data_IF_349523404128
#
_entry.id   IF_349523404128
#
_cell.length_a   1.000
_cell.length_b   1.000
_cell.length_c   1.000
_cell.angle_alpha   90.00
_cell.angle_beta   90.00
_cell.angle_gamma   90.00
#
_symmetry.space_group_name_H-M   'P 1'
#
loop_
_entity.id
_entity.type
_entity.pdbx_description
1 polymer ?
#
# COMPACT_ATOMS: atom_id res chain seq x y z
N UNK A 1 32.36 -68.60 -43.33
CA UNK A 1 31.19 -68.82 -42.83
C UNK A 1 31.10 -67.11 -43.05
N UNK A 2 30.07 -66.98 -43.88
CA UNK A 2 29.98 -65.46 -43.96
C UNK A 2 28.49 -64.73 -43.29
N UNK A 3 28.76 -63.84 -42.22
CA UNK A 3 28.07 -63.19 -41.37
C UNK A 3 27.24 -62.38 -42.09
N UNK A 4 25.85 -62.30 -42.57
CA UNK A 4 25.48 -60.88 -42.96
C UNK A 4 24.88 -59.99 -41.75
N UNK A 5 25.52 -59.06 -42.18
CA UNK A 5 25.10 -57.82 -41.41
C UNK A 5 23.61 -56.60 -41.60
N UNK A 6 22.44 -57.27 -41.43
CA UNK A 6 21.21 -56.83 -41.60
C UNK A 6 21.25 -55.51 -40.69
N UNK A 7 21.27 -54.50 -41.61
CA UNK A 7 20.75 -52.81 -40.64
C UNK A 7 19.32 -52.35 -40.76
N UNK A 8 18.98 -52.07 -39.93
CA UNK A 8 17.73 -51.95 -39.34
C UNK A 8 17.78 -50.28 -39.56
N UNK A 9 17.14 -49.95 -40.44
CA UNK A 9 16.79 -48.36 -40.38
C UNK A 9 15.47 -48.06 -39.13
N UNK A 10 16.16 -46.93 -38.47
CA UNK A 10 15.11 -46.63 -37.60
C UNK A 10 14.45 -45.20 -38.10
N UNK A 11 13.32 -44.93 -38.77
CA UNK A 11 12.46 -43.61 -39.23
C UNK A 11 12.11 -43.23 -37.71
N UNK A 12 12.87 -42.23 -37.37
CA UNK A 12 12.43 -41.14 -36.09
C UNK A 12 10.81 -40.86 -37.50
N UNK A 13 9.88 -40.55 -36.71
CA UNK A 13 8.73 -39.96 -36.91
C UNK A 13 8.66 -38.72 -35.75
N UNK A 14 9.22 -37.60 -36.52
CA UNK A 14 8.70 -35.78 -35.44
C UNK A 14 7.39 -35.83 -35.18
N UNK A 15 6.81 -36.13 -34.03
CA UNK A 15 4.99 -35.64 -34.36
C UNK A 15 5.73 -34.47 -33.67
N UNK A 16 5.37 -33.19 -34.35
CA UNK A 16 4.99 -31.66 -33.80
C UNK A 16 3.90 -31.37 -33.09
N UNK A 17 3.95 -31.67 -31.74
CA UNK A 17 2.96 -31.46 -31.00
C UNK A 17 2.66 -30.17 -31.16
N UNK A 18 1.51 -29.98 -32.05
CA UNK A 18 0.60 -28.07 -31.58
C UNK A 18 -0.18 -27.95 -30.82
N UNK A 19 1.19 -27.38 -29.57
CA UNK A 19 0.04 -26.74 -28.41
C UNK A 19 -0.71 -25.84 -28.45
N UNK A 20 -1.59 -26.28 -28.13
CA UNK A 20 -3.35 -24.94 -28.12
C UNK A 20 -2.64 -23.61 -27.50
N UNK A 21 -2.75 -22.63 -28.36
CA UNK A 21 -2.33 -21.35 -27.73
C UNK A 21 -3.75 -21.01 -27.05
N UNK A 22 -3.77 -21.11 -25.72
CA UNK A 22 -4.88 -20.64 -24.97
C UNK A 22 -4.80 -19.07 -25.22
N UNK A 23 -5.69 -18.29 -25.73
CA UNK A 23 -5.44 -16.78 -25.61
C UNK A 23 -6.09 -16.57 -24.15
N UNK A 24 -4.91 -16.24 -23.68
CA UNK A 24 -5.10 -15.30 -22.37
C UNK A 24 -6.08 -13.90 -23.05
N UNK A 25 -7.27 -14.04 -22.35
CA UNK A 25 -8.61 -13.30 -22.71
C UNK A 25 -7.90 -12.15 -21.59
N UNK A 26 -7.89 -10.84 -22.19
CA UNK A 26 -7.93 -9.93 -21.21
C UNK A 26 -8.36 -9.70 -19.91
N UNK A 27 -8.62 -10.40 -18.45
CA UNK A 27 -9.60 -10.38 -17.37
C UNK A 27 -10.06 -8.67 -17.32
N UNK A 28 -11.07 -8.44 -18.23
CA UNK A 28 -11.33 -6.87 -18.21
C UNK A 28 -11.20 -6.88 -16.32
N UNK A 29 -10.34 -5.85 -16.18
CA UNK A 29 -10.09 -5.17 -14.75
C UNK A 29 -11.58 -5.27 -14.52
N UNK A 30 -11.78 -5.65 -13.19
CA UNK A 30 -13.41 -5.30 -12.39
C UNK A 30 -12.95 -3.97 -12.03
N UNK A 31 -14.40 -3.25 -13.06
CA UNK A 31 -14.70 -1.98 -12.81
C UNK A 31 -14.81 -1.57 -10.91
N UNK A 32 -13.96 -0.82 -10.20
CA UNK A 32 -14.07 -0.20 -8.94
C UNK A 32 -15.50 -0.10 -8.71
N UNK A 33 -16.25 -0.68 -7.72
CA UNK A 33 -17.75 -0.73 -7.24
C UNK A 33 -18.46 0.50 -7.15
N UNK A 34 -17.68 1.45 -6.59
CA UNK A 34 -17.72 2.64 -5.49
C UNK A 34 -18.33 3.80 -6.51
N UNK A 35 -19.79 3.57 -6.00
CA UNK A 35 -20.87 4.83 -6.82
C UNK A 35 -20.56 6.53 -6.26
N UNK A 36 -19.88 6.27 -4.95
CA UNK A 36 -19.08 7.58 -4.26
C UNK A 36 -17.90 8.36 -4.34
N UNK A 37 -17.50 7.41 -5.48
CA UNK A 37 -16.37 8.12 -6.45
C UNK A 37 -15.62 8.10 -7.53
N UNK A 38 -16.08 8.93 -8.46
CA UNK A 38 -16.46 10.16 -9.48
C UNK A 38 -14.85 10.45 -10.32
N UNK A 39 -15.02 10.34 -11.42
CA UNK A 39 -14.17 10.63 -12.47
C UNK A 39 -14.82 11.82 -12.83
N UNK A 40 -14.52 12.91 -11.99
CA UNK A 40 -14.72 14.25 -12.39
C UNK A 40 -13.49 15.52 -12.04
N UNK A 41 -13.27 15.88 -13.01
CA UNK A 41 -12.03 16.88 -13.27
C UNK A 41 -11.82 17.26 -11.86
N UNK A 42 -12.03 17.67 -10.62
CA UNK A 42 -11.80 17.98 -9.41
C UNK A 42 -11.23 17.01 -8.48
N UNK A 43 -11.43 15.58 -9.19
CA UNK A 43 -11.42 14.39 -8.41
C UNK A 43 -10.60 12.95 -8.91
N UNK A 44 -10.49 13.57 -10.34
CA UNK A 44 -9.54 12.25 -10.94
C UNK A 44 -8.54 11.99 -10.61
N UNK A 45 -7.50 12.44 -9.70
CA UNK A 45 -6.61 11.96 -8.96
C UNK A 45 -7.26 10.55 -7.57
N UNK A 46 -8.55 11.18 -7.36
CA UNK A 46 -8.59 10.30 -6.04
C UNK A 46 -9.58 8.71 -6.71
N UNK A 47 -9.88 9.36 -7.68
CA UNK A 47 -10.68 8.05 -9.00
C UNK A 47 -9.79 6.78 -8.93
N UNK A 48 -8.11 7.78 -9.38
CA UNK A 48 -7.35 6.83 -10.03
C UNK A 48 -7.26 5.98 -8.63
N UNK A 49 -6.86 7.31 -8.06
CA UNK A 49 -5.94 6.31 -6.30
C UNK A 49 -7.02 5.11 -5.87
N UNK A 50 -8.03 5.28 -5.94
CA UNK A 50 -9.34 4.73 -4.86
C UNK A 50 -9.24 2.93 -5.91
N UNK A 51 -9.27 3.81 -7.38
CA UNK A 51 -9.66 2.14 -8.27
C UNK A 51 -8.56 1.59 -8.22
N UNK A 52 -7.56 2.26 -8.49
CA UNK A 52 -5.88 0.94 -8.53
C UNK A 52 -5.09 0.20 -7.52
N UNK A 53 -5.79 1.30 -6.41
CA UNK A 53 -5.71 0.46 -4.77
C UNK A 53 -6.40 -0.41 -4.39
N UNK A 54 -8.04 -0.24 -4.77
CA UNK A 54 -9.18 -1.42 -4.75
C UNK A 54 -8.42 -2.88 -5.44
N UNK A 55 -7.88 -2.51 -7.16
CA UNK A 55 -7.91 -3.51 -7.52
C UNK A 55 -6.59 -4.38 -7.14
N UNK A 56 -5.80 -3.80 -6.41
CA UNK A 56 -4.81 -4.20 -5.68
C UNK A 56 -4.91 -4.81 -4.46
N UNK A 57 -6.09 -4.98 -4.27
CA UNK A 57 -6.65 -5.79 -2.72
C UNK A 57 -5.92 -4.87 -1.81
N UNK A 58 -5.07 -3.32 -1.81
CA UNK A 58 -4.72 -2.35 -0.42
C UNK A 58 -5.96 -1.53 0.18
N UNK A 59 -7.22 -1.65 -0.34
CA UNK A 59 -8.14 -0.54 0.24
C UNK A 59 -9.73 -1.52 0.00
N UNK A 60 -10.18 -1.07 0.74
CA UNK A 60 -11.86 -1.56 0.78
C UNK A 60 -12.73 -0.29 1.10
N UNK A 61 -13.74 -0.82 0.40
CA UNK A 61 -15.38 0.21 0.22
C UNK A 61 -15.83 -0.17 2.36
N UNK A 62 -16.55 0.80 2.77
CA UNK A 62 -17.46 0.94 4.05
C UNK A 62 -18.15 0.03 3.78
N UNK A 63 -18.67 0.33 2.55
CA UNK A 63 -20.27 -0.84 1.92
C UNK A 63 -19.67 -1.62 0.91
N UNK A 64 -20.19 -2.51 0.42
CA UNK A 64 -20.07 -3.22 -1.36
C UNK A 64 -19.79 -2.25 -2.43
N UNK A 65 -20.92 -0.98 -2.24
CA UNK A 65 -21.23 0.14 -3.29
C UNK A 65 -20.28 1.24 -2.77
N UNK A 66 -19.56 1.59 -1.33
CA UNK A 66 -19.04 2.83 -1.19
C UNK A 66 -17.48 2.60 -0.75
N UNK A 67 -16.82 3.59 -0.79
CA UNK A 67 -15.57 4.56 -0.56
C UNK A 67 -15.89 4.83 0.74
N UNK A 68 -16.45 5.98 0.89
CA UNK A 68 -16.57 7.05 1.70
C UNK A 68 -15.52 8.00 2.23
N UNK A 69 -14.55 8.55 1.31
CA UNK A 69 -13.63 9.31 1.03
C UNK A 69 -13.17 10.42 2.12
N UNK A 70 -14.31 10.75 3.02
CA UNK A 70 -14.48 11.77 3.53
C UNK A 70 -14.51 11.41 4.76
N UNK A 71 -14.78 10.21 5.14
CA UNK A 71 -15.35 9.46 6.15
C UNK A 71 -13.73 9.30 7.15
N UNK A 72 -13.44 9.61 8.68
CA UNK A 72 -12.06 9.63 8.99
C UNK A 72 -12.12 8.09 9.42
N UNK A 73 -10.69 7.92 9.01
CA UNK A 73 -10.03 6.15 9.20
C UNK A 73 -9.58 6.13 10.32
N UNK A 74 -10.00 4.89 10.60
CA UNK A 74 -9.54 4.48 12.21
C UNK A 74 -7.92 3.84 12.09
N UNK A 75 -7.42 3.68 13.19
CA UNK A 75 -6.12 3.52 13.07
C UNK A 75 -6.14 1.81 12.88
N UNK A 76 -6.83 0.90 12.83
CA UNK A 76 -7.05 -0.54 12.14
C UNK A 76 -7.13 -0.37 10.74
N UNK A 77 -7.83 0.17 10.53
CA UNK A 77 -8.18 0.62 9.15
C UNK A 77 -6.79 0.86 8.30
N UNK A 78 -6.17 1.79 8.84
CA UNK A 78 -4.88 2.26 8.43
C UNK A 78 -3.50 1.02 8.21
N UNK A 79 -4.11 0.55 9.79
CA UNK A 79 -2.68 -0.57 9.69
C UNK A 79 -3.35 -1.73 8.54
N UNK A 80 -4.48 -1.95 8.26
CA UNK A 80 -4.55 -2.76 7.43
C UNK A 80 -4.00 -2.22 5.59
N UNK A 81 -4.71 -0.79 5.25
CA UNK A 81 -3.93 -0.60 3.88
C UNK A 81 -2.81 -0.62 3.90
N UNK A 82 -2.16 -0.05 5.35
CA UNK A 82 -0.50 0.01 4.93
C UNK A 82 -0.10 -1.77 4.55
N UNK A 83 -0.50 -2.27 5.81
CA UNK A 83 -0.17 -3.85 5.58
C UNK A 83 -0.28 -4.54 4.38
N UNK A 84 -0.91 -4.05 3.60
CA UNK A 84 -1.42 -4.79 2.43
C UNK A 84 -0.58 -3.71 1.23
N UNK A 85 -0.62 -2.57 1.39
CA UNK A 85 -0.01 -1.76 0.46
C UNK A 85 2.14 -2.19 0.44
N UNK A 86 2.49 -2.46 1.59
CA UNK A 86 3.48 -3.18 1.90
C UNK A 86 3.75 -4.88 1.62
N UNK A 87 2.66 -5.46 1.32
CA UNK A 87 2.58 -6.57 1.17
C UNK A 87 3.36 -7.78 2.28
N UNK A 88 2.92 -7.22 3.59
CA UNK A 88 3.10 -7.92 4.96
C UNK A 88 2.51 -9.29 5.05
N UNK A 89 3.20 -9.84 5.70
CA UNK A 89 3.52 -11.71 5.77
C UNK A 89 2.04 -11.04 7.49
N UNK A 90 0.81 -11.55 7.59
CA UNK A 90 0.14 -11.11 8.65
C UNK A 90 -0.53 -12.23 9.07
N UNK A 91 0.01 -13.86 8.60
CA UNK A 91 -0.35 -15.05 9.32
C UNK A 91 1.10 -15.32 9.98
N UNK A 92 0.78 -15.88 11.31
CA UNK A 92 1.56 -16.38 12.30
C UNK A 92 2.47 -15.53 12.92
N UNK A 93 2.37 -14.26 12.89
CA UNK A 93 3.00 -13.09 13.30
C UNK A 93 3.29 -12.89 15.20
N UNK A 94 4.04 -12.54 15.21
CA UNK A 94 4.39 -12.66 16.98
C UNK A 94 3.23 -11.54 17.56
N UNK A 95 2.78 -12.02 18.75
CA UNK A 95 1.97 -10.84 19.13
C UNK A 95 2.52 -10.27 20.20
N UNK A 96 1.80 -8.71 19.62
CA UNK A 96 2.88 -7.77 19.47
C UNK A 96 2.46 -6.92 21.09
N UNK A 97 1.59 -7.58 22.19
CA UNK A 97 0.97 -7.49 23.11
C UNK A 97 -0.02 -6.35 23.88
N UNK A 98 -0.46 -5.74 22.84
CA UNK A 98 -1.63 -4.78 22.69
C UNK A 98 -2.92 -5.33 23.80
N UNK A 99 -3.40 -4.79 24.65
CA UNK A 99 -4.37 -5.70 25.27
C UNK A 99 -5.58 -5.16 24.77
N UNK A 100 -5.93 -4.02 23.86
CA UNK A 100 -7.21 -3.91 23.35
C UNK A 100 -7.26 -4.11 21.81
N UNK A 101 -6.21 -5.26 21.76
CA UNK A 101 -5.87 -6.08 19.85
C UNK A 101 -6.09 -7.76 20.06
N UNK A 102 -7.21 -8.25 20.62
CA UNK A 102 -6.96 -9.83 20.77
C UNK A 102 -6.94 -10.58 19.37
N UNK A 103 -6.41 -11.66 19.76
CA UNK A 103 -6.13 -12.58 18.08
C UNK A 103 -7.52 -12.37 17.36
N UNK A 104 -8.48 -12.39 18.44
CA UNK A 104 -9.96 -12.75 17.02
C UNK A 104 -10.07 -11.00 16.53
N UNK A 105 -9.54 -10.14 16.50
CA UNK A 105 -9.43 -8.83 15.95
C UNK A 105 -9.69 -8.69 14.79
N UNK A 106 -10.19 -8.32 14.29
CA UNK A 106 -10.11 -8.00 12.85
C UNK A 106 -8.95 -7.31 12.01
N UNK A 107 -8.33 -6.37 12.79
CA UNK A 107 -7.08 -6.33 12.14
C UNK A 107 -5.69 -6.58 13.03
N UNK A 108 -5.95 -7.67 13.66
CA UNK A 108 -5.04 -8.24 14.40
C UNK A 108 -4.22 -8.24 13.81
N UNK A 109 -3.94 -9.52 12.59
CA UNK A 109 -2.64 -9.66 11.89
C UNK A 109 -2.11 -8.34 11.42
N UNK A 110 -2.48 -7.56 10.98
CA UNK A 110 -2.03 -6.61 10.33
C UNK A 110 -0.90 -5.45 11.37
N UNK A 111 -2.02 -4.98 12.26
CA UNK A 111 -1.57 -4.57 13.50
C UNK A 111 0.02 -5.42 14.05
N UNK A 112 -0.27 -6.88 14.56
CA UNK A 112 0.64 -7.49 14.51
C UNK A 112 2.13 -7.23 13.51
N UNK A 113 2.00 -7.64 11.98
CA UNK A 113 2.49 -7.04 11.26
C UNK A 113 3.74 -6.08 11.06
N UNK A 114 2.57 -5.00 11.37
CA UNK A 114 3.70 -3.43 11.90
C UNK A 114 4.27 -3.48 12.77
N UNK A 115 3.90 -3.88 14.29
CA UNK A 115 4.64 -4.36 15.42
C UNK A 115 6.20 -5.00 14.40
N UNK A 116 5.92 -6.25 14.09
CA UNK A 116 6.78 -7.04 14.18
C UNK A 116 8.13 -6.62 12.85
N UNK A 117 7.57 -5.55 12.02
CA UNK A 117 8.64 -4.58 11.29
C UNK A 117 8.58 -3.60 11.94
N UNK A 118 8.84 -2.81 13.09
CA UNK A 118 9.39 -1.65 13.87
C UNK A 118 8.37 -0.43 12.94
N UNK A 119 7.36 -0.60 12.15
CA UNK A 119 6.60 0.57 11.95
C UNK A 119 5.92 1.41 12.78
N UNK A 120 4.70 0.47 13.95
CA UNK A 120 4.58 0.78 14.90
C UNK A 120 4.98 -0.04 16.05
N UNK A 121 5.46 1.34 17.19
CA UNK A 121 5.70 0.76 18.81
C UNK A 121 4.96 -0.31 18.96
N UNK A 122 5.20 -0.96 20.25
CA UNK A 122 4.83 -1.70 20.99
C UNK A 122 4.46 -1.17 22.46
N UNK A 123 3.11 -1.53 22.72
CA UNK A 123 2.59 -0.85 23.73
C UNK A 123 1.49 -1.30 24.73
N UNK A 124 0.58 -1.06 25.42
CA UNK A 124 -0.54 -1.24 26.37
C UNK A 124 -1.46 -1.57 25.28
N UNK A 125 -1.66 -0.69 24.35
CA UNK A 125 -3.09 -0.50 23.85
C UNK A 125 -2.33 0.50 22.40
N UNK A 126 -3.26 -0.20 21.38
CA UNK A 126 -3.22 0.06 20.01
C UNK A 126 -4.20 1.19 19.50
N UNK A 127 -5.52 1.28 20.40
CA UNK A 127 -6.81 1.73 20.12
C UNK A 127 -6.84 1.71 18.67
N UNK A 128 -7.74 0.54 17.88
CA UNK A 128 -7.32 0.29 16.55
C UNK A 128 -8.97 1.27 16.05
N UNK A 129 -10.07 1.62 16.93
CA UNK A 129 -11.31 2.37 16.53
C UNK A 129 -11.16 3.61 16.88
N UNK A 130 -9.91 3.89 17.12
CA UNK A 130 -9.83 5.23 17.32
C UNK A 130 -9.55 6.07 15.66
N UNK A 131 -9.53 7.34 15.60
CA UNK A 131 -8.98 8.24 14.52
C UNK A 131 -7.51 8.35 14.31
N UNK A 132 -7.18 8.44 13.07
CA UNK A 132 -5.51 8.04 13.20
C UNK A 132 -5.15 9.68 12.52
N UNK A 133 -4.24 10.37 13.52
CA UNK A 133 -4.15 11.45 13.13
C UNK A 133 -2.62 11.79 12.02
N UNK A 134 -3.03 12.85 11.19
CA UNK A 134 -2.13 13.19 10.03
C UNK A 134 -0.37 12.80 10.31
N UNK A 135 0.07 13.24 11.53
CA UNK A 135 1.34 13.36 12.47
C UNK A 135 1.51 11.38 12.48
N UNK A 136 0.96 10.79 12.74
CA UNK A 136 0.72 9.55 12.83
C UNK A 136 1.05 8.57 11.88
N UNK A 137 -0.10 9.01 11.35
CA UNK A 137 0.12 8.46 9.57
C UNK A 137 1.81 8.85 8.60
N UNK A 138 1.68 9.90 9.03
CA UNK A 138 3.75 10.36 8.72
C UNK A 138 4.36 9.74 9.24
N UNK A 139 4.39 9.76 10.06
CA UNK A 139 5.44 8.54 10.54
C UNK A 139 5.62 6.89 10.16
N UNK A 140 4.42 6.46 9.97
CA UNK A 140 4.13 4.99 9.41
C UNK A 140 4.11 4.73 7.70
N UNK A 141 3.45 5.71 7.18
CA UNK A 141 4.20 5.81 5.77
C UNK A 141 5.48 5.81 5.30
N UNK A 142 6.31 6.68 6.69
CA UNK A 142 7.98 6.90 5.80
C UNK A 142 8.62 5.64 7.04
N UNK A 143 8.31 5.33 7.84
CA UNK A 143 8.67 4.13 8.22
C UNK A 143 8.60 2.72 7.75
N UNK A 144 6.95 2.95 7.24
CA UNK A 144 7.02 1.64 5.88
C UNK A 144 7.44 1.14 4.93
N UNK A 145 7.35 2.50 4.06
CA UNK A 145 8.41 2.44 2.88
C UNK A 145 9.77 2.57 2.53
N UNK A 146 10.27 2.92 4.29
CA UNK A 146 11.61 3.16 4.52
C UNK A 146 11.94 4.06 3.24
N UNK A 147 11.42 5.46 3.72
CA UNK A 147 11.85 6.71 3.05
C UNK A 147 12.83 7.26 3.58
N UNK A 148 13.74 8.12 3.19
CA UNK A 148 14.82 8.71 4.09
C UNK A 148 14.38 9.82 4.24
N UNK A 149 14.43 10.14 5.93
CA UNK A 149 14.42 10.62 6.82
C UNK A 149 14.60 11.80 6.51
N UNK A 150 13.81 13.35 6.38
CA UNK A 150 14.50 14.44 6.31
C UNK A 150 15.46 14.89 7.72
N UNK A 151 16.43 15.03 7.13
CA UNK A 151 17.46 16.23 8.43
C UNK A 151 17.19 17.54 8.84
N UNK A 152 16.26 18.36 7.87
CA UNK A 152 16.03 19.88 8.06
C UNK A 152 14.52 19.57 7.77
N UNK A 153 14.27 20.45 8.33
CA UNK A 153 13.06 21.28 8.02
C UNK A 153 12.88 22.54 7.11
N UNK A 154 12.43 22.38 5.70
CA UNK A 154 12.22 23.43 5.00
C UNK A 154 11.17 23.79 4.36
N UNK A 155 10.01 23.18 5.01
CA UNK A 155 8.89 23.65 4.51
C UNK A 155 8.07 25.19 5.63
N UNK A 156 7.72 25.83 5.04
CA UNK A 156 7.16 26.79 5.78
C UNK A 156 6.10 27.07 6.65
N UNK A 157 5.52 25.37 7.23
CA UNK A 157 4.49 25.10 8.27
C UNK A 157 4.80 25.86 9.41
N UNK A 158 3.81 26.58 10.15
CA UNK A 158 3.64 26.94 11.17
C UNK A 158 3.27 26.37 12.32
N UNK A 159 2.71 25.11 12.13
CA UNK A 159 1.81 24.09 12.99
C UNK A 159 2.84 22.97 13.58
N UNK A 160 4.01 23.13 12.78
CA UNK A 160 4.93 21.53 13.00
C UNK A 160 4.62 21.64 15.19
N UNK A 161 4.74 20.25 15.42
CA UNK A 161 4.76 19.75 17.08
C UNK A 161 6.31 19.86 17.26
N UNK A 162 5.94 19.72 18.94
CA UNK A 162 7.06 20.24 20.00
C UNK A 162 7.93 18.57 19.36
N UNK A 163 7.73 17.80 19.16
CA UNK A 163 8.53 16.49 18.32
C UNK A 163 9.36 16.70 17.19
N UNK A 164 10.83 17.16 17.42
CA UNK A 164 11.12 17.51 16.49
C UNK A 164 11.18 16.08 15.42
N UNK A 165 11.26 15.16 15.63
CA UNK A 165 11.49 13.67 15.23
C UNK A 165 9.69 13.83 14.02
N UNK A 166 8.69 14.26 14.81
CA UNK A 166 7.68 13.86 14.23
C UNK A 166 7.73 15.03 13.16
N UNK A 167 8.14 15.46 13.31
CA UNK A 167 8.11 16.85 12.48
C UNK A 167 9.42 16.86 11.04
N UNK A 168 10.07 16.08 11.60
CA UNK A 168 11.18 14.72 10.31
C UNK A 168 10.44 14.22 9.48
N UNK A 169 9.50 13.29 10.10
CA UNK A 169 8.46 12.34 9.64
C UNK A 169 7.44 13.55 8.64
N UNK A 170 6.84 14.49 8.82
CA UNK A 170 5.93 15.60 8.11
C UNK A 170 6.98 16.23 7.06
N UNK A 171 7.78 16.35 7.44
CA UNK A 171 8.66 17.03 6.31
C UNK A 171 9.29 16.11 5.27
N UNK A 172 9.79 15.17 5.39
CA UNK A 172 9.97 13.63 4.65
C UNK A 172 8.90 13.09 3.40
N UNK A 173 7.36 13.43 3.91
CA UNK A 173 5.92 13.42 2.76
C UNK A 173 6.22 14.47 1.89
N UNK A 174 6.70 15.78 2.76
CA UNK A 174 6.51 16.68 1.63
C UNK A 174 7.93 16.77 0.76
N UNK A 175 8.71 16.34 0.62
CA UNK A 175 10.14 16.09 0.30
C UNK A 175 9.95 15.71 -1.06
N UNK A 176 9.26 14.33 -0.44
CA UNK A 176 8.67 12.99 -1.47
C UNK A 176 7.73 13.74 -2.45
N UNK A 177 6.76 14.48 -2.20
CA UNK A 177 5.80 15.19 -2.70
C UNK A 177 4.45 14.14 -2.69
N UNK A 178 4.42 13.56 -1.21
CA UNK A 178 3.42 12.78 -0.94
C UNK A 178 1.99 13.71 -0.74
N UNK A 179 2.45 14.48 0.16
CA UNK A 179 1.80 15.73 0.74
C UNK A 179 2.15 17.37 0.51
N UNK A 180 1.47 18.00 0.48
CA UNK A 180 1.72 19.62 0.37
C UNK A 180 1.15 19.89 1.17
N UNK A 181 0.80 19.63 2.57
CA UNK A 181 -0.02 20.18 3.88
C UNK A 181 -1.71 20.03 3.42
N UNK A 182 -2.40 20.71 4.65
CA UNK A 182 -3.79 21.49 4.60
C UNK A 182 -3.56 22.66 4.00
N UNK A 183 -2.93 23.61 3.84
CA UNK A 183 -2.18 24.75 3.47
C UNK A 183 -1.00 25.02 2.94
N UNK A 184 -0.57 26.37 2.26
CA UNK A 184 0.59 26.68 2.37
C UNK A 184 1.45 26.75 3.49
N UNK A 185 0.85 26.83 4.76
CA UNK A 185 1.79 27.25 5.69
C UNK A 185 1.18 26.34 7.05
N UNK A 186 0.53 24.95 6.42
CA UNK A 186 -0.34 24.46 7.80
C UNK A 186 0.13 23.00 7.57
N UNK A 187 0.55 21.92 8.16
CA UNK A 187 0.38 20.54 7.87
C UNK A 187 -1.10 20.33 8.49
N UNK A 188 -1.50 20.16 9.46
CA UNK A 188 -2.32 20.28 10.54
C UNK A 188 -2.00 18.96 11.18
N UNK A 189 -0.95 18.71 12.21
CA UNK A 189 -0.82 17.65 12.78
C UNK A 189 -1.59 16.85 13.14
N UNK A 190 -2.49 17.23 14.42
CA UNK A 190 -3.36 16.57 15.21
C UNK A 190 -4.47 16.39 14.86
N UNK A 191 -5.23 16.61 12.90
CA UNK A 191 -6.30 16.49 12.58
C UNK A 191 -6.20 15.09 12.11
N UNK A 192 -7.59 14.27 11.76
CA UNK A 192 -7.53 13.35 11.78
C UNK A 192 -7.54 12.65 10.17
N UNK A 193 -7.02 12.07 9.62
CA UNK A 193 -6.70 11.33 8.19
C UNK A 193 -8.57 10.97 7.95
N UNK A 194 -8.67 11.19 6.78
CA UNK A 194 -9.72 10.83 6.20
C UNK A 194 -9.52 9.53 5.21
N UNK A 195 -10.51 8.57 4.93
CA UNK A 195 -10.15 7.38 4.11
C UNK A 195 -9.84 7.77 2.91
N UNK A 196 -10.29 8.73 1.93
CA UNK A 196 -9.55 9.00 0.84
C UNK A 196 -8.44 9.80 0.89
N UNK A 197 -8.04 10.74 1.79
CA UNK A 197 -6.73 11.05 1.92
C UNK A 197 -5.33 9.96 2.21
N UNK A 198 -5.50 8.83 2.99
CA UNK A 198 -4.91 7.66 2.64
C UNK A 198 -4.18 6.83 1.91
N UNK A 199 -5.45 7.08 0.60
CA UNK A 199 -6.00 6.54 -0.56
C UNK A 199 -4.40 6.93 -1.77
N UNK A 200 -4.82 8.05 -1.21
CA UNK A 200 -4.03 9.39 -2.56
C UNK A 200 -2.55 9.49 -1.77
N UNK A 201 -2.33 9.51 -0.37
CA UNK A 201 -1.04 8.75 0.15
C UNK A 201 0.01 7.74 -0.43
N UNK A 202 -1.07 6.89 -0.38
CA UNK A 202 -0.39 5.38 -0.21
C UNK A 202 -0.45 5.42 -2.24
N UNK A 203 -1.42 5.58 -3.13
CA UNK A 203 -1.15 5.63 -4.31
C UNK A 203 0.19 6.70 -5.07
N UNK A 204 0.48 8.33 -4.36
CA UNK A 204 1.77 8.90 -4.76
C UNK A 204 3.02 8.05 -4.25
N UNK A 205 2.86 7.51 -3.00
CA UNK A 205 4.13 6.71 -3.09
C UNK A 205 4.46 5.76 -3.78
N UNK A 206 3.22 4.86 -4.49
CA UNK A 206 3.41 3.16 -5.21
C UNK A 206 3.96 3.70 -6.73
N UNK A 207 3.44 4.75 -6.32
CA UNK A 207 3.72 5.53 -8.02
C UNK A 207 5.73 6.14 -8.13
N UNK A 208 5.52 6.47 -7.18
CA UNK A 208 6.97 6.70 -7.22
C UNK A 208 7.77 5.29 -7.72
N UNK A 209 7.62 4.82 -6.40
CA UNK A 209 8.28 2.97 -6.27
C UNK A 209 8.69 2.66 -7.53
N UNK A 210 7.11 2.30 -8.46
CA UNK A 210 7.30 2.18 -9.59
C UNK A 210 8.19 2.52 -10.42
N UNK A 211 8.58 4.08 -10.49
CA UNK A 211 9.08 4.79 -11.71
C UNK A 211 10.52 5.14 -11.14
N UNK A 212 10.86 4.96 -9.63
CA UNK A 212 12.46 4.81 -9.84
C UNK A 212 12.84 3.70 -10.32
N UNK A 213 11.92 2.05 -10.08
CA UNK A 213 12.48 0.41 -10.62
C UNK A 213 12.44 0.25 -12.06
N UNK A 214 12.17 1.72 -13.00
CA UNK A 214 12.40 1.40 -14.25
C UNK A 214 13.57 2.04 -14.83
N UNK A 215 13.67 3.03 -13.62
CA UNK A 215 14.98 3.57 -14.14
C UNK A 215 16.47 3.02 -13.48
N UNK A 216 16.31 2.12 -13.10
CA UNK A 216 17.39 0.80 -12.61
C UNK A 216 17.11 -0.53 -13.34
N UNK A 217 16.59 -0.85 -13.94
CA UNK A 217 16.45 -1.95 -14.72
C UNK A 217 16.80 -1.99 -16.32
N UNK A 218 17.44 -0.80 -16.34
CA UNK A 218 18.56 -0.84 -17.64
C UNK A 218 19.35 -0.72 -17.82
N UNK A 219 20.33 -1.80 -17.86
CA UNK A 219 21.69 -1.81 -18.21
C UNK A 219 22.12 -3.60 -18.50
#
# INVERSE_FOLDING_TARGET
MKIKHTKYAWAFATAFAVAPCVAVIPTEAASMPFVDITNNNSETELYHAVSELYNKGIVFGTTPSTFSPYQQLTRGEAAYFLAQALQLQTNNVDNPGFSDVPTSHQYYGYIAALAANGIIQKGNQFNPDASIKRSQMAKMLTLGFHLQQATSLTTPFTDFTKDVETNRYIQTLVDYGITQGTSATTFSPYTDVRRGQMALFLYRILQKNNNDLYIIGVE
#
